data_IF_305716789879
#
_entry.id   IF_305716789879
#
_cell.length_a   1.000
_cell.length_b   1.000
_cell.length_c   1.000
_cell.angle_alpha   90.00
_cell.angle_beta   90.00
_cell.angle_gamma   90.00
#
_symmetry.space_group_name_H-M   'P 1'
#
loop_
_entity.id
_entity.type
_entity.pdbx_description
1 polymer ?
#
# COMPACT_ATOMS: atom_id res chain seq x y z
N UNK A 1 -22.08 3.56 8.65
CA UNK A 1 -22.09 2.91 7.42
C UNK A 1 -22.69 1.27 8.04
N UNK A 2 -23.43 1.15 7.84
CA UNK A 2 -23.87 -0.72 8.19
C UNK A 2 -23.08 -1.68 8.05
N UNK A 3 -22.97 -2.88 9.11
CA UNK A 3 -21.76 -3.74 8.10
C UNK A 3 -22.12 -4.33 6.80
N UNK A 4 -23.18 -4.44 6.02
CA UNK A 4 -23.76 -4.81 4.79
C UNK A 4 -23.17 -3.41 3.34
N UNK A 5 -22.77 -2.31 4.30
CA UNK A 5 -22.61 -1.27 3.38
C UNK A 5 -20.89 -1.37 2.72
N UNK A 6 -20.39 -1.53 4.78
CA UNK A 6 -18.87 -1.88 4.70
C UNK A 6 -18.33 -2.52 4.01
N UNK A 7 -18.91 -3.68 3.58
CA UNK A 7 -18.56 -5.00 2.71
C UNK A 7 -18.78 -5.15 1.51
N UNK A 8 -19.97 -4.12 1.21
CA UNK A 8 -20.02 -3.50 -0.50
C UNK A 8 -18.91 -2.66 -0.94
N UNK A 9 -18.58 -1.89 -0.11
CA UNK A 9 -17.83 -0.75 -0.32
C UNK A 9 -16.31 -1.69 -0.43
N UNK A 10 -16.11 -2.31 0.25
CA UNK A 10 -14.66 -3.38 0.37
C UNK A 10 -14.74 -4.68 -1.12
N UNK A 11 -15.75 -5.21 -1.53
CA UNK A 11 -15.89 -5.12 -3.01
C UNK A 11 -15.73 -4.67 -4.26
N UNK A 12 -16.59 -3.67 -3.91
CA UNK A 12 -16.29 -2.67 -5.08
C UNK A 12 -14.78 -1.91 -4.93
N UNK A 13 -14.25 -1.74 -3.72
CA UNK A 13 -12.75 -1.00 -4.63
C UNK A 13 -12.22 -2.13 -4.91
N UNK A 14 -12.30 -3.21 -4.16
CA UNK A 14 -11.09 -4.77 -4.81
C UNK A 14 -11.94 -4.82 -6.60
N UNK A 15 -12.89 -4.56 -6.88
CA UNK A 15 -13.36 -4.33 -8.19
C UNK A 15 -12.68 -3.16 -9.15
N UNK A 16 -12.69 -2.04 -8.53
CA UNK A 16 -11.60 -0.95 -9.11
C UNK A 16 -10.62 -0.79 -9.88
N UNK A 17 -9.79 -1.38 -7.92
CA UNK A 17 -8.29 -2.16 -8.23
C UNK A 17 -8.25 -2.93 -9.31
N UNK A 18 -9.04 -4.19 -9.64
CA UNK A 18 -8.99 -5.12 -10.54
C UNK A 18 -9.15 -4.11 -11.96
N UNK A 19 -9.49 -3.38 -12.29
CA UNK A 19 -10.21 -2.80 -13.61
C UNK A 19 -9.12 -1.96 -14.09
N UNK A 20 -8.37 -1.42 -12.86
CA UNK A 20 -6.94 -0.87 -13.27
C UNK A 20 -5.73 -1.70 -13.53
N UNK A 21 -6.29 -2.97 -13.60
CA UNK A 21 -4.49 -3.92 -13.63
C UNK A 21 -3.95 -4.02 -12.70
N UNK A 22 -4.69 -3.64 -11.46
CA UNK A 22 -3.57 -4.30 -10.26
C UNK A 22 -4.31 -5.52 -9.70
N UNK A 23 -3.18 -6.34 -9.59
CA UNK A 23 -3.64 -7.88 -8.76
C UNK A 23 -4.27 -7.92 -7.39
N UNK A 24 -5.16 -7.91 -7.35
CA UNK A 24 -6.16 -8.27 -6.13
C UNK A 24 -6.66 -9.98 -6.03
N UNK A 25 -6.72 -10.49 -5.08
CA UNK A 25 -7.89 -11.93 -5.07
C UNK A 25 -9.44 -11.25 -6.00
N UNK A 26 -9.97 -12.53 -6.64
CA UNK A 26 -11.08 -12.37 -7.17
C UNK A 26 -12.09 -11.94 -6.63
N UNK A 27 -12.85 -10.89 -6.15
CA UNK A 27 -13.90 -10.81 -5.64
C UNK A 27 -15.19 -11.25 -6.15
N UNK A 28 -15.67 -12.19 -5.07
CA UNK A 28 -16.90 -12.51 -5.26
C UNK A 28 -18.06 -12.59 -4.97
N UNK A 29 -18.50 -12.07 -3.36
CA UNK A 29 -19.74 -11.86 -3.45
C UNK A 29 -19.35 -10.98 -1.91
N UNK A 30 -20.55 -10.02 -1.25
CA UNK A 30 -20.56 -9.46 0.03
C UNK A 30 -22.22 -9.37 0.29
N UNK A 31 -22.18 -10.08 1.53
CA UNK A 31 -23.47 -10.12 2.61
C UNK A 31 -23.32 -9.73 3.37
N UNK A 32 -24.56 -9.69 4.67
CA UNK A 32 -24.62 -9.99 5.91
C UNK A 32 -25.14 -10.49 6.11
N UNK A 33 -24.85 -11.25 7.97
CA UNK A 33 -24.57 -12.72 8.43
C UNK A 33 -24.93 -11.98 9.76
N UNK A 34 -25.99 -12.41 10.88
CA UNK A 34 -25.82 -12.16 11.93
C UNK A 34 -25.30 -10.67 12.43
N UNK A 35 -25.65 -9.67 11.28
CA UNK A 35 -24.90 -8.14 11.79
C UNK A 35 -23.52 -8.62 11.47
N UNK A 36 -22.98 -9.14 10.99
CA UNK A 36 -21.45 -9.16 10.56
C UNK A 36 -21.67 -8.61 8.77
N UNK A 37 -21.03 -7.80 8.43
CA UNK A 37 -20.44 -7.90 6.90
C UNK A 37 -18.95 -8.72 6.43
N UNK A 38 -19.79 -9.83 5.29
CA UNK A 38 -19.02 -10.64 4.98
C UNK A 38 -18.71 -10.01 3.56
N UNK A 39 -17.30 -10.30 3.06
CA UNK A 39 -16.68 -10.44 2.01
C UNK A 39 -16.04 -12.02 1.68
N UNK A 40 -16.23 -12.19 0.52
CA UNK A 40 -16.27 -13.31 -0.25
C UNK A 40 -14.90 -13.32 -1.56
N UNK A 41 -13.45 -13.83 -1.33
CA UNK A 41 -12.52 -13.45 -1.90
C UNK A 41 -12.15 -14.98 -2.24
N UNK A 42 -11.79 -15.28 -3.76
CA UNK A 42 -10.90 -16.43 -4.00
C UNK A 42 -9.81 -16.43 -3.30
N UNK A 43 -9.39 -18.07 -3.35
CA UNK A 43 -8.60 -17.98 -1.95
C UNK A 43 -7.26 -18.50 -3.12
N UNK A 44 -6.02 -17.44 -2.81
CA UNK A 44 -4.73 -17.74 -3.00
C UNK A 44 -4.04 -18.83 -2.47
N UNK A 45 -3.54 -19.87 -3.25
CA UNK A 45 -2.81 -20.89 -2.51
C UNK A 45 -1.18 -20.78 -2.54
N UNK A 46 -0.78 -20.71 -1.39
CA UNK A 46 0.92 -20.52 -1.30
C UNK A 46 1.61 -19.07 -0.97
N UNK A 47 0.06 -18.23 -1.01
CA UNK A 47 0.71 -16.93 -0.68
C UNK A 47 1.43 -16.14 0.20
N UNK A 48 2.60 -15.07 0.69
CA UNK A 48 3.21 -14.48 1.28
C UNK A 48 3.32 -13.22 1.68
N UNK A 49 2.59 -12.58 3.39
CA UNK A 49 2.87 -11.74 3.09
C UNK A 49 4.46 -11.08 2.87
N UNK A 50 4.02 -9.39 2.58
CA UNK A 50 5.30 -9.17 2.05
C UNK A 50 6.70 -8.86 3.13
N UNK A 51 6.72 -8.81 4.16
CA UNK A 51 7.83 -9.39 5.42
C UNK A 51 8.21 -10.23 5.63
N UNK A 52 7.62 -11.76 4.90
CA UNK A 52 8.00 -12.76 4.19
C UNK A 52 8.77 -12.73 3.08
N UNK A 53 9.53 -11.41 2.32
CA UNK A 53 10.23 -11.57 1.44
C UNK A 53 11.38 -11.48 1.38
N UNK A 54 12.21 -11.97 0.38
CA UNK A 54 13.97 -12.08 0.37
C UNK A 54 14.66 -10.99 -0.23
N UNK A 55 15.11 -10.11 0.42
CA UNK A 55 15.54 -8.83 -0.23
C UNK A 55 16.62 -8.97 -1.16
N UNK A 56 17.40 -9.85 -0.68
CA UNK A 56 18.35 -10.60 -1.69
C UNK A 56 18.19 -10.97 -2.97
N UNK A 57 16.94 -11.32 -3.11
CA UNK A 57 16.68 -11.69 -3.96
C UNK A 57 15.21 -11.86 -4.95
N UNK A 58 14.51 -10.72 -4.04
CA UNK A 58 13.09 -10.10 -4.23
C UNK A 58 12.77 -8.79 -4.34
N UNK A 59 14.36 -8.39 -4.99
CA UNK A 59 14.30 -6.52 -4.89
C UNK A 59 13.37 -6.39 -5.67
N UNK A 60 13.22 -6.57 -7.09
CA UNK A 60 11.78 -6.46 -8.09
C UNK A 60 10.88 -5.49 -6.91
N UNK A 61 10.35 -5.94 -5.66
CA UNK A 61 9.40 -5.76 -5.14
C UNK A 61 8.76 -4.11 -4.56
N UNK A 62 10.29 -3.93 -4.28
CA UNK A 62 9.85 -2.36 -4.11
C UNK A 62 9.08 -1.80 -5.33
N UNK A 63 10.14 -1.89 -6.45
CA UNK A 63 9.54 -1.31 -7.47
C UNK A 63 8.38 -1.07 -8.04
N UNK A 64 7.79 -2.39 -7.62
CA UNK A 64 6.76 -3.22 -8.15
C UNK A 64 5.45 -2.76 -7.29
N UNK A 65 5.61 -2.31 -6.22
CA UNK A 65 4.92 -1.56 -5.01
C UNK A 65 4.62 -0.25 -5.23
N UNK A 66 5.62 0.30 -5.56
CA UNK A 66 5.95 1.99 -6.19
C UNK A 66 4.91 2.11 -7.44
N UNK A 67 5.19 1.18 -8.18
CA UNK A 67 4.31 1.46 -9.94
C UNK A 67 3.09 0.83 -9.55
N UNK A 68 2.97 0.07 -8.53
CA UNK A 68 1.04 0.04 -8.50
C UNK A 68 0.38 0.79 -7.70
N UNK A 69 1.11 1.55 -7.26
CA UNK A 69 0.56 2.50 -5.69
C UNK A 69 0.38 3.69 -7.20
N UNK A 70 1.31 3.81 -7.41
CA UNK A 70 1.32 4.88 -9.04
C UNK A 70 0.10 4.66 -9.58
N UNK A 71 0.17 3.86 -10.19
CA UNK A 71 -1.53 3.42 -10.74
C UNK A 71 -2.95 3.85 -10.18
N UNK A 72 -2.89 3.27 -9.08
CA UNK A 72 -4.18 4.07 -8.16
C UNK A 72 -4.31 5.40 -7.68
N UNK A 73 -2.98 6.13 -7.37
CA UNK A 73 -2.61 7.52 -6.87
C UNK A 73 -3.25 8.39 -8.28
N UNK A 74 -3.17 7.90 -9.58
CA UNK A 74 -3.21 8.37 -10.81
C UNK A 74 -4.21 8.68 -11.25
N UNK A 75 -4.91 7.47 -10.98
CA UNK A 75 -6.87 7.93 -10.99
C UNK A 75 -7.33 8.57 -9.68
N UNK A 76 -7.06 9.07 -9.07
CA UNK A 76 -7.71 10.32 -8.00
C UNK A 76 -7.71 9.17 -6.53
N UNK A 77 -6.95 7.90 -6.79
CA UNK A 77 -7.77 6.62 -5.78
C UNK A 77 -6.68 6.40 -4.67
N UNK A 78 -7.09 5.73 -3.41
CA UNK A 78 -5.83 5.18 -2.52
C UNK A 78 -6.06 3.93 -1.80
N UNK A 79 -5.02 3.27 -1.44
CA UNK A 79 -5.40 1.77 -0.54
C UNK A 79 -6.05 2.48 0.83
N UNK A 80 -5.29 3.07 1.63
CA UNK A 80 -5.75 4.12 2.81
C UNK A 80 -5.57 2.84 4.68
N UNK A 81 -5.20 1.63 3.70
CA UNK A 81 -4.47 0.68 5.44
C UNK A 81 -3.42 0.01 4.67
N UNK A 82 -2.35 0.38 3.67
CA UNK A 82 -1.64 -0.04 2.94
C UNK A 82 -0.32 -0.18 4.28
N UNK A 83 -0.26 -1.62 4.57
CA UNK A 83 1.07 -2.21 5.63
C UNK A 83 1.52 -3.39 5.28
N UNK A 84 2.22 -4.38 5.41
CA UNK A 84 2.72 -5.26 4.67
C UNK A 84 2.21 -6.50 5.04
N UNK A 85 1.29 -6.91 6.08
CA UNK A 85 0.04 -8.07 5.80
C UNK A 85 -0.70 -8.03 4.69
N UNK A 86 -1.26 -6.27 4.25
CA UNK A 86 -2.26 -6.47 2.90
C UNK A 86 -1.62 -6.06 1.70
N UNK A 87 0.12 -6.62 1.64
CA UNK A 87 0.55 -6.77 0.64
C UNK A 87 0.73 -8.46 0.31
N UNK A 88 -0.03 -8.93 -0.03
CA UNK A 88 0.48 -10.46 -0.56
C UNK A 88 1.55 -10.77 -1.45
N UNK A 89 3.03 -11.36 -1.61
CA UNK A 89 3.73 -12.51 -2.36
C UNK A 89 2.89 -13.61 -2.94
N UNK A 90 2.81 -13.63 -4.27
CA UNK A 90 2.37 -14.90 -5.22
C UNK A 90 3.33 -15.01 -6.94
N UNK A 91 3.52 -16.13 -6.40
CA UNK A 91 4.77 -16.29 -7.52
C UNK A 91 5.80 -14.87 -8.12
N UNK A 92 5.86 -14.19 -9.34
CA UNK A 92 6.48 -13.10 -9.56
C UNK A 92 5.32 -12.07 -9.06
N UNK A 93 4.18 -11.96 -8.50
CA UNK A 93 3.33 -10.54 -8.48
C UNK A 93 3.11 -10.57 -7.05
N UNK A 94 2.56 -9.21 -7.06
CA UNK A 94 2.16 -8.74 -6.33
C UNK A 94 0.54 -8.00 -6.25
N UNK A 95 -0.50 -8.80 -4.84
CA UNK A 95 -1.51 -9.00 -4.56
C UNK A 95 -1.59 -7.72 -3.70
N UNK A 96 -2.62 -7.13 -3.55
CA UNK A 96 -3.56 -6.14 -2.61
C UNK A 96 -4.52 -6.47 -2.44
N UNK A 97 -4.93 -6.71 -0.93
CA UNK A 97 -6.09 -6.69 0.32
C UNK A 97 -6.24 -5.80 0.86
N UNK A 98 -7.95 -5.79 1.91
CA UNK A 98 -8.51 -4.87 2.40
C UNK A 98 -8.12 -3.21 2.63
N UNK A 99 -8.03 -2.84 0.89
CA UNK A 99 -8.29 -1.89 0.46
C UNK A 99 -9.62 -1.03 1.38
N UNK A 100 -9.20 0.32 1.81
CA UNK A 100 -10.30 1.09 2.35
C UNK A 100 -10.88 2.33 1.79
N UNK A 101 -9.83 2.97 0.69
CA UNK A 101 -9.74 4.24 0.16
C UNK A 101 -10.09 4.28 -1.07
N UNK A 102 -10.27 3.22 -1.41
CA UNK A 102 -10.35 3.07 -3.24
C UNK A 102 -11.71 4.12 -3.33
N UNK A 103 -11.99 5.17 -3.70
CA UNK A 103 -12.94 5.96 -3.80
C UNK A 103 -12.48 7.02 -4.65
N UNK A 104 -13.66 7.42 -5.46
CA UNK A 104 -13.03 8.78 -6.70
C UNK A 104 -13.57 9.62 -5.70
N UNK A 105 -12.29 10.43 -5.37
CA UNK A 105 -11.95 11.54 -4.26
C UNK A 105 -10.76 11.77 -3.03
N UNK A 106 -9.86 10.57 -3.20
CA UNK A 106 -9.11 10.57 -2.40
C UNK A 106 -8.47 11.71 -1.99
N UNK A 107 -8.14 12.16 -1.62
CA UNK A 107 -7.57 13.76 -1.22
C UNK A 107 -6.35 13.14 -1.21
N UNK A 108 -6.10 14.54 -1.49
CA UNK A 108 -3.87 14.08 -1.82
C UNK A 108 -3.20 13.78 -0.66
N UNK A 109 -3.62 14.15 0.49
CA UNK A 109 -3.41 14.15 2.21
C UNK A 109 -3.07 12.28 1.93
N UNK A 110 -4.66 11.25 1.83
CA UNK A 110 -4.37 10.01 1.93
C UNK A 110 -3.81 9.16 0.88
N UNK A 111 -3.04 9.65 0.14
CA UNK A 111 -2.33 9.37 -1.34
C UNK A 111 -1.15 9.71 -0.46
N UNK A 112 -0.70 10.39 0.07
CA UNK A 112 0.71 10.63 0.55
C UNK A 112 0.94 9.80 2.03
N UNK A 113 -0.05 9.62 2.57
CA UNK A 113 -0.20 8.48 3.79
C UNK A 113 -0.27 7.53 3.09
N UNK A 114 -0.62 7.15 2.35
CA UNK A 114 -0.25 5.67 1.33
C UNK A 114 1.35 5.41 1.31
N UNK A 115 1.84 6.44 0.44
CA UNK A 115 3.20 6.31 0.15
C UNK A 115 4.16 6.33 1.58
N UNK A 116 3.62 7.21 2.65
CA UNK A 116 4.43 6.74 3.40
C UNK A 116 4.24 5.86 4.24
N UNK A 117 2.92 4.86 4.40
CA UNK A 117 2.60 3.58 4.26
C UNK A 117 3.67 2.33 4.04
N UNK A 118 3.83 2.80 1.85
CA UNK A 118 4.41 1.66 1.40
C UNK A 118 5.97 1.81 2.06
N UNK A 119 6.74 2.99 2.34
CA UNK A 119 7.86 3.35 2.46
C UNK A 119 8.39 3.10 3.95
N UNK A 120 7.33 2.83 5.04
CA UNK A 120 7.46 2.06 6.15
C UNK A 120 7.29 0.32 6.17
N UNK A 121 6.88 0.06 5.28
CA UNK A 121 6.86 -0.98 5.09
C UNK A 121 8.07 -1.73 4.54
N UNK A 122 8.77 -1.49 3.44
CA UNK A 122 9.81 -1.71 2.72
C UNK A 122 10.93 -1.26 3.63
N UNK A 123 11.36 -0.36 4.57
CA UNK A 123 12.09 0.47 5.51
C UNK A 123 12.64 -1.03 6.10
N UNK A 124 11.75 -1.43 7.15
CA UNK A 124 12.75 -2.92 7.63
C UNK A 124 13.38 -3.68 6.34
N UNK A 125 13.25 -3.86 5.27
CA UNK A 125 13.64 -5.36 4.49
C UNK A 125 14.89 -4.79 3.88
N UNK A 126 14.75 -3.61 3.00
CA UNK A 126 15.63 -2.95 2.12
C UNK A 126 16.36 -1.61 2.64
N UNK A 127 16.38 -1.14 3.66
CA UNK A 127 16.91 -0.14 4.26
C UNK A 127 15.97 1.34 3.82
N UNK A 128 16.34 2.29 4.78
CA UNK A 128 15.77 3.95 4.12
C UNK A 128 16.28 4.39 2.65
N UNK A 129 17.46 3.89 2.47
CA UNK A 129 17.95 4.17 1.34
C UNK A 129 17.57 3.74 0.33
N UNK A 130 17.42 2.47 -0.02
CA UNK A 130 16.87 1.40 -1.54
C UNK A 130 15.21 1.55 -1.37
N UNK A 131 14.61 2.10 -0.11
CA UNK A 131 13.25 2.31 -0.18
C UNK A 131 12.91 3.28 -1.06
N UNK A 132 13.78 5.08 -0.40
CA UNK A 132 13.63 6.04 -0.96
C UNK A 132 14.05 5.85 -2.11
N UNK A 133 15.07 5.00 -2.81
CA UNK A 133 15.27 4.79 -4.21
C UNK A 133 14.26 4.47 -4.90
N UNK A 134 13.61 3.74 -4.35
CA UNK A 134 12.47 2.52 -5.19
C UNK A 134 11.31 3.62 -5.68
N UNK A 135 11.04 4.39 -4.54
CA UNK A 135 9.83 5.41 -4.83
C UNK A 135 10.54 6.56 -5.87
N UNK A 136 11.19 6.98 -5.66
CA UNK A 136 11.86 7.78 -6.61
C UNK A 136 11.04 7.54 -7.92
N UNK A 137 11.44 6.66 -8.26
CA UNK A 137 11.18 5.62 -9.98
C UNK A 137 9.29 6.02 -10.20
N UNK A 138 8.90 6.48 -9.40
CA UNK A 138 7.32 6.45 -9.39
C UNK A 138 6.80 7.95 -8.81
N UNK A 139 7.55 8.12 -7.79
CA UNK A 139 6.76 9.81 -7.20
C UNK A 139 7.99 10.67 -6.69
N UNK A 140 7.50 11.53 -7.84
CA UNK A 140 8.34 13.22 -7.27
C UNK A 140 8.83 13.51 -5.68
N UNK A 141 10.55 14.15 -5.76
CA UNK A 141 10.66 15.14 -5.08
C UNK A 141 9.39 15.56 -3.92
N UNK A 142 8.57 16.48 -4.26
CA UNK A 142 7.68 16.97 -3.74
C UNK A 142 6.82 16.16 -3.14
N UNK A 143 6.29 14.66 -3.78
CA UNK A 143 5.72 14.00 -3.27
C UNK A 143 5.70 13.09 -2.07
N UNK A 144 7.26 13.17 -2.37
CA UNK A 144 8.34 11.95 -1.32
C UNK A 144 8.22 13.21 0.42
N UNK A 145 8.61 14.43 -0.06
CA UNK A 145 8.28 15.44 1.14
C UNK A 145 6.82 15.10 1.46
N UNK A 146 5.93 15.44 0.77
CA UNK A 146 4.66 15.18 1.65
C UNK A 146 4.30 14.22 2.35
N UNK A 147 4.99 12.95 1.75
CA UNK A 147 4.96 11.62 2.68
C UNK A 147 5.48 11.77 4.04
N UNK A 148 6.37 12.30 3.99
CA UNK A 148 7.17 12.37 4.81
C UNK A 148 6.95 13.01 6.56
N UNK A 149 5.86 14.20 6.19
CA UNK A 149 4.91 14.40 7.21
C UNK A 149 3.93 13.49 7.61
N UNK A 150 3.67 12.54 7.17
CA UNK A 150 2.80 11.33 7.61
C UNK A 150 3.75 10.50 8.90
N UNK A 151 4.74 10.26 7.92
CA UNK A 151 5.88 9.00 8.77
C UNK A 151 6.37 8.79 10.41
N UNK A 152 6.09 10.09 11.07
CA UNK A 152 5.65 9.52 12.47
C UNK A 152 4.13 9.55 12.88
N UNK A 153 3.47 9.59 12.28
CA UNK A 153 1.78 9.55 12.64
C UNK A 153 1.89 7.95 12.27
N UNK A 154 2.57 7.69 10.96
CA UNK A 154 2.36 5.89 10.94
C UNK A 154 3.54 5.09 11.58
N UNK A 155 3.96 5.53 12.13
CA UNK A 155 5.45 4.74 13.18
C UNK A 155 4.32 4.60 14.86
N UNK A 156 3.34 5.05 14.77
CA UNK A 156 2.65 5.68 16.13
C UNK A 156 1.59 4.54 15.91
N UNK A 157 1.37 3.55 14.83
CA UNK A 157 0.99 2.74 14.80
C UNK A 157 1.04 1.20 15.36
N UNK A 158 0.77 0.38 15.90
CA UNK A 158 1.20 -0.81 16.61
C UNK A 158 1.68 -1.85 15.51
N UNK A 159 1.42 -1.85 14.25
CA UNK A 159 1.09 -2.67 12.96
C UNK A 159 2.94 -2.34 11.98
N UNK A 160 2.96 -0.66 12.69
CA UNK A 160 4.45 -0.11 11.69
C UNK A 160 5.52 -0.11 12.74
N UNK A 161 6.29 -1.15 12.54
CA UNK A 161 8.29 -1.16 13.15
C UNK A 161 9.28 -0.83 12.33
N UNK A 162 9.12 0.42 12.09
CA UNK A 162 10.42 0.99 11.25
C UNK A 162 11.18 2.38 11.88
N UNK A 163 11.62 2.71 10.79
CA UNK A 163 13.04 4.13 11.66
C UNK A 163 12.62 4.81 10.85
N UNK A 164 11.38 5.84 10.90
CA UNK A 164 10.56 6.55 10.71
C UNK A 164 12.15 8.32 10.23
N UNK A 165 12.69 8.25 11.10
CA UNK A 165 13.88 9.29 11.53
C UNK A 165 14.82 9.10 10.25
N UNK A 166 14.95 7.75 10.15
CA UNK A 166 15.65 7.31 8.57
C UNK A 166 15.57 7.72 7.33
N UNK A 167 13.87 7.29 7.07
CA UNK A 167 13.23 7.41 5.96
C UNK A 167 13.63 9.21 5.83
N UNK A 168 12.85 10.05 6.91
CA UNK A 168 12.92 11.43 6.87
C UNK A 168 14.01 12.30 6.18
N UNK A 169 15.11 11.55 7.11
CA UNK A 169 16.40 12.21 6.56
C UNK A 169 17.11 12.18 5.23
N UNK A 170 16.34 10.35 4.55
CA UNK A 170 16.84 10.23 3.55
C UNK A 170 16.48 11.17 2.37
N UNK A 171 15.15 11.17 2.77
CA UNK A 171 13.94 11.72 1.63
C UNK A 171 14.77 13.37 1.53
N UNK A 172 15.22 14.26 2.50
CA UNK A 172 15.10 15.65 2.86
C UNK A 172 16.63 15.63 1.78
N UNK A 173 17.76 14.61 2.97
CA UNK A 173 18.71 14.93 1.88
C UNK A 173 18.65 14.75 0.44
N UNK A 174 17.83 13.61 -0.31
CA UNK A 174 17.79 13.55 -1.69
C UNK A 174 17.04 15.35 -2.39
N UNK A 175 16.26 15.67 -1.99
CA UNK A 175 15.56 16.96 -1.77
C UNK A 175 16.58 18.00 -2.20
N UNK A 176 17.60 18.43 -1.33
CA UNK A 176 18.73 18.74 -1.16
C UNK A 176 19.90 19.19 -2.00
N UNK A 177 19.62 18.18 -2.89
CA UNK A 177 20.91 17.36 -3.45
C UNK A 177 19.97 17.87 -5.31
N UNK A 178 19.21 18.17 -5.31
CA UNK A 178 18.66 18.32 -6.83
C UNK A 178 18.60 20.62 -6.69
#
# INVERSE_FOLDING_TARGET
QSPAEMARHELEATREMRALGLNTPEPIEAFEVDGYGVVVFEYLPAFRPLDDLDPETESWVADSLFAALRTLHDEGLAHGDLRAENVLLLDDALYFIDATSVDSGAQEGIQSYDLACALAALEPLFGARSAVEAAEASYSTAELLSAANFLHFVQLRPDHDFAAAGLKSEIEHRATAE
#
